data_IF_445149479767
#
_entry.id   IF_445149479767
#
_cell.length_a   1.000
_cell.length_b   1.000
_cell.length_c   1.000
_cell.angle_alpha   90.00
_cell.angle_beta   90.00
_cell.angle_gamma   90.00
#
_symmetry.space_group_name_H-M   'P 1'
#
loop_
_entity.id
_entity.type
_entity.pdbx_description
1 polymer ?
#
# COMPACT_ATOMS: atom_id res chain seq x y z
N UNK A 1 -8.54 -0.82 25.01
CA UNK A 1 -9.02 -1.56 23.35
C UNK A 1 -10.15 -1.56 23.03
N UNK A 2 -10.97 -1.19 22.20
CA UNK A 2 -12.09 -1.67 21.82
C UNK A 2 -11.74 -2.92 20.99
N UNK A 3 -13.08 -4.06 21.13
CA UNK A 3 -12.61 -5.46 20.53
C UNK A 3 -13.66 -5.05 19.45
N UNK A 4 -13.17 -5.44 18.38
CA UNK A 4 -14.45 -5.54 17.44
C UNK A 4 -14.99 -6.53 16.84
N UNK A 5 -13.98 -8.01 17.03
CA UNK A 5 -14.34 -9.48 17.32
C UNK A 5 -13.56 -10.22 17.56
N UNK A 6 -13.97 -11.74 18.30
CA UNK A 6 -13.37 -12.31 19.05
C UNK A 6 -13.68 -13.91 18.32
N UNK A 7 -13.10 -14.86 17.94
CA UNK A 7 -13.07 -16.17 17.79
C UNK A 7 -12.30 -17.44 18.25
N UNK A 8 -12.50 -18.31 18.47
CA UNK A 8 -11.96 -19.06 19.44
C UNK A 8 -10.84 -20.07 17.66
N UNK A 9 -10.44 -21.00 18.17
CA UNK A 9 -9.93 -21.94 17.00
C UNK A 9 -10.20 -23.48 16.93
N UNK A 10 -10.95 -23.72 16.23
CA UNK A 10 -11.69 -24.91 15.89
C UNK A 10 -10.46 -26.51 16.36
N UNK A 11 -9.52 -26.12 16.11
CA UNK A 11 -8.42 -26.76 16.07
C UNK A 11 -7.81 -27.19 17.73
N UNK A 12 -8.38 -26.27 18.68
CA UNK A 12 -7.25 -25.78 19.60
C UNK A 12 -8.52 -24.40 20.36
N UNK A 13 -9.30 -25.42 21.72
CA UNK A 13 -10.39 -24.55 22.11
C UNK A 13 -9.74 -23.19 23.27
N UNK A 14 -8.46 -24.02 23.67
CA UNK A 14 -8.05 -22.55 24.66
C UNK A 14 -7.16 -21.61 23.60
N UNK A 15 -6.91 -22.05 21.99
CA UNK A 15 -6.64 -20.38 21.66
C UNK A 15 -7.70 -20.19 21.16
N UNK A 16 -7.62 -18.37 21.45
CA UNK A 16 -8.43 -16.94 20.93
C UNK A 16 -7.47 -16.29 20.09
N UNK A 17 -8.54 -15.75 19.52
CA UNK A 17 -8.18 -14.43 18.34
C UNK A 17 -8.99 -13.05 18.99
N UNK A 18 -8.53 -11.97 18.82
CA UNK A 18 -8.96 -10.97 19.43
C UNK A 18 -8.81 -9.29 18.21
N UNK A 19 -9.82 -9.10 17.26
CA UNK A 19 -9.35 -8.21 16.27
C UNK A 19 -9.89 -7.16 17.43
N UNK A 20 -9.00 -5.60 16.99
CA UNK A 20 -9.16 -4.44 18.15
C UNK A 20 -9.42 -3.63 16.97
N UNK A 21 -9.81 -2.29 17.45
CA UNK A 21 -10.86 -1.33 16.56
C UNK A 21 -11.64 -1.41 15.59
N UNK A 22 -12.02 -0.29 15.27
CA UNK A 22 -13.38 -0.01 14.49
C UNK A 22 -13.28 1.20 13.79
N UNK A 23 -12.88 1.29 12.28
CA UNK A 23 -12.02 2.14 11.23
C UNK A 23 -13.97 2.38 10.45
N UNK A 24 -15.49 1.76 10.42
CA UNK A 24 -16.14 1.94 9.65
C UNK A 24 -17.56 2.43 9.87
N UNK A 25 -17.47 3.48 11.62
CA UNK A 25 -18.16 4.85 12.13
C UNK A 25 -17.50 6.22 12.04
N UNK A 26 -18.03 6.67 11.79
CA UNK A 26 -17.82 8.33 12.00
C UNK A 26 -16.86 8.74 13.46
N UNK A 27 -16.88 7.81 14.22
CA UNK A 27 -15.97 8.05 16.03
C UNK A 27 -15.17 6.75 16.10
N UNK A 28 -14.43 6.22 14.82
CA UNK A 28 -13.73 5.66 15.00
C UNK A 28 -12.64 5.24 16.16
N UNK A 29 -12.78 4.33 16.65
CA UNK A 29 -12.48 4.15 17.98
C UNK A 29 -10.78 2.99 17.45
N UNK A 30 -9.79 3.72 17.65
CA UNK A 30 -8.38 3.35 17.90
C UNK A 30 -8.30 1.70 18.46
N UNK A 31 -7.81 0.92 17.89
CA UNK A 31 -7.38 -0.21 17.96
C UNK A 31 -5.61 -0.49 18.16
N UNK A 32 -5.19 -1.51 18.40
CA UNK A 32 -4.13 -2.18 18.36
C UNK A 32 -4.15 -3.48 17.45
N UNK A 33 -4.32 -4.11 16.60
CA UNK A 33 -4.29 -5.28 15.59
C UNK A 33 -5.31 -6.06 16.38
N UNK A 34 -3.95 -6.94 15.98
CA UNK A 34 -4.78 -8.44 16.09
C UNK A 34 -4.09 -9.52 17.22
N UNK A 35 -4.36 -9.74 18.22
CA UNK A 35 -4.14 -10.43 19.77
C UNK A 35 -4.97 -12.12 19.89
N UNK A 36 -3.80 -12.88 20.35
CA UNK A 36 -3.58 -13.97 20.23
C UNK A 36 -3.68 -14.63 21.52
N UNK A 37 -4.20 -15.38 22.10
CA UNK A 37 -4.24 -16.04 23.53
C UNK A 37 -4.35 -17.73 23.13
N UNK A 38 -3.23 -18.45 23.72
CA UNK A 38 -3.13 -20.04 23.68
C UNK A 38 -3.44 -21.06 24.69
N UNK A 39 -3.83 -19.85 25.99
CA UNK A 39 -4.18 -20.09 27.47
C UNK A 39 -5.37 -20.09 27.97
N UNK A 40 -6.61 -19.70 27.09
CA UNK A 40 -7.96 -19.80 27.46
C UNK A 40 -7.82 -18.37 27.95
N UNK A 41 -6.98 -17.35 27.06
CA UNK A 41 -7.33 -15.74 27.52
C UNK A 41 -6.47 -15.38 28.99
N UNK A 42 -6.01 -16.37 29.20
CA UNK A 42 -5.26 -15.47 30.73
C UNK A 42 -3.83 -14.68 30.44
N UNK A 43 -3.03 -14.76 29.26
CA UNK A 43 -2.37 -14.12 28.70
C UNK A 43 -2.29 -14.03 26.84
N UNK A 44 -2.16 -12.31 26.52
CA UNK A 44 -2.30 -12.28 25.02
C UNK A 44 -1.30 -11.65 24.36
N UNK A 45 -0.96 -12.17 23.38
CA UNK A 45 0.53 -11.76 22.37
C UNK A 45 -0.21 -10.56 21.38
N UNK A 46 0.26 -9.53 21.23
CA UNK A 46 -0.27 -9.50 19.80
C UNK A 46 0.78 -10.01 18.22
N UNK A 47 -0.24 -10.13 17.27
CA UNK A 47 0.38 -11.35 16.38
C UNK A 47 0.13 -10.43 15.02
N UNK A 48 -0.55 -9.63 14.79
CA UNK A 48 -0.99 -8.90 13.56
C UNK A 48 -0.95 -7.50 13.94
N UNK A 49 -0.42 -6.48 13.18
CA UNK A 49 -0.39 -5.09 13.13
C UNK A 49 -0.53 -4.50 14.69
N UNK A 50 -1.05 -3.41 14.91
CA UNK A 50 -0.85 -2.78 16.12
C UNK A 50 0.50 -1.62 15.90
N UNK A 51 0.48 -1.33 17.38
CA UNK A 51 2.25 -0.39 17.63
C UNK A 51 3.01 -0.97 17.49
N UNK A 52 4.05 -1.60 16.83
CA UNK A 52 4.87 -2.20 17.11
C UNK A 52 6.19 -1.45 17.62
N UNK A 53 6.91 -1.48 18.99
CA UNK A 53 7.99 -0.60 19.14
C UNK A 53 9.21 -1.49 19.17
N UNK A 54 8.88 -2.72 18.22
CA UNK A 54 10.44 -3.08 17.60
C UNK A 54 10.28 -2.90 15.83
N UNK A 55 11.26 -2.76 15.45
CA UNK A 55 11.33 -3.12 14.09
C UNK A 55 11.34 -4.68 13.57
N UNK A 56 9.92 -4.55 13.57
CA UNK A 56 9.67 -6.10 13.02
C UNK A 56 9.33 -5.68 10.96
N UNK A 57 10.71 -5.40 10.53
CA UNK A 57 10.08 -4.97 9.47
C UNK A 57 9.33 -6.53 8.34
N UNK A 58 7.93 -6.04 7.92
CA UNK A 58 7.57 -6.88 7.69
C UNK A 58 7.28 -6.40 6.25
N UNK A 59 7.83 -7.23 5.53
CA UNK A 59 8.04 -7.24 3.80
C UNK A 59 6.60 -7.51 2.74
N UNK A 60 5.69 -6.82 2.61
CA UNK A 60 4.59 -7.66 0.95
C UNK A 60 5.82 -8.06 0.09
N UNK A 61 6.13 -8.82 -0.20
CA UNK A 61 6.55 -9.28 -1.47
C UNK A 61 5.32 -9.58 -2.58
N UNK A 62 5.38 -8.45 -2.35
CA UNK A 62 3.86 -8.64 -3.44
C UNK A 62 4.37 -6.92 -4.51
N UNK A 63 3.44 -5.92 -5.36
CA UNK A 63 4.27 -5.12 -6.15
C UNK A 63 4.47 -3.95 -5.71
N UNK A 64 5.87 -4.18 -5.10
CA UNK A 64 6.54 -3.23 -4.18
C UNK A 64 7.67 -2.82 -4.97
N UNK A 65 7.95 -1.14 -4.74
CA UNK A 65 8.92 -0.16 -5.03
C UNK A 65 10.00 -0.78 -4.14
N UNK A 66 11.17 -1.21 -4.70
CA UNK A 66 12.08 -1.64 -4.05
C UNK A 66 13.51 -0.66 -4.10
N UNK A 67 14.57 -0.82 -3.05
CA UNK A 67 15.40 0.16 -2.74
C UNK A 67 16.60 -0.64 -2.70
N UNK A 68 17.34 -1.22 -4.10
CA UNK A 68 18.36 -2.31 -3.55
C UNK A 68 19.52 -1.89 -3.28
N UNK A 69 19.77 -0.43 -3.29
CA UNK A 69 21.27 -0.19 -2.28
C UNK A 69 21.40 0.22 -0.78
N UNK A 70 19.54 0.62 -0.34
CA UNK A 70 19.37 0.90 0.84
C UNK A 70 17.81 0.45 0.84
N UNK A 71 18.12 -0.15 1.97
CA UNK A 71 16.57 -1.19 2.88
C UNK A 71 15.94 0.06 3.72
N UNK A 72 16.67 1.16 4.17
CA UNK A 72 16.06 1.97 4.88
C UNK A 72 14.69 2.94 4.31
N UNK A 73 14.49 2.78 2.79
CA UNK A 73 14.31 3.95 1.73
C UNK A 73 12.59 3.06 1.97
N UNK A 74 13.00 1.68 2.07
CA UNK A 74 11.45 0.69 1.53
C UNK A 74 11.42 -0.44 1.97
N UNK A 75 10.88 -1.57 1.31
CA UNK A 75 9.79 -1.51 0.55
C UNK A 75 8.66 -0.67 0.13
N UNK A 76 7.89 -0.21 -0.51
CA UNK A 76 6.60 -0.27 -0.80
C UNK A 76 5.69 -0.11 -1.59
N UNK A 77 4.83 -0.51 -1.13
CA UNK A 77 3.70 -0.94 -2.22
C UNK A 77 3.33 0.17 -3.07
N UNK A 78 2.91 -0.31 -3.93
CA UNK A 78 2.33 0.61 -5.64
C UNK A 78 0.93 -0.08 -5.88
N UNK A 79 0.79 0.87 -6.70
CA UNK A 79 -0.78 0.16 -7.72
C UNK A 79 -0.45 0.85 -8.58
N UNK A 80 -0.57 0.17 -10.13
CA UNK A 80 -0.62 0.30 -11.19
C UNK A 80 -1.63 1.16 -11.94
N UNK A 81 -0.94 1.85 -12.87
CA UNK A 81 -1.76 2.46 -13.79
C UNK A 81 -2.99 1.82 -14.39
N UNK A 82 -4.08 2.19 -15.27
CA UNK A 82 -4.90 1.71 -15.63
C UNK A 82 -4.70 2.38 -16.90
N UNK A 83 -3.54 2.60 -17.68
CA UNK A 83 -3.12 2.84 -18.81
C UNK A 83 -1.73 2.65 -18.68
N UNK A 84 -0.75 2.56 -19.63
CA UNK A 84 0.11 2.42 -20.72
C UNK A 84 0.84 0.72 -20.34
N UNK A 85 2.22 0.30 -20.42
CA UNK A 85 2.54 -0.80 -20.63
C UNK A 85 2.57 -1.44 -19.10
N UNK A 86 2.53 -2.82 -18.85
CA UNK A 86 2.80 -3.49 -17.79
C UNK A 86 3.70 -3.69 -17.63
N UNK A 87 4.57 -3.85 -16.11
CA UNK A 87 5.63 -4.02 -15.71
C UNK A 87 5.67 -5.41 -15.78
N UNK A 88 6.98 -6.06 -16.45
CA UNK A 88 7.58 -7.81 -16.26
C UNK A 88 7.86 -7.93 -14.99
N UNK A 89 7.84 -9.72 -14.86
CA UNK A 89 8.04 -10.26 -13.65
C UNK A 89 9.59 -10.37 -13.68
N UNK A 90 10.56 -9.45 -14.79
CA UNK A 90 11.85 -9.46 -14.50
C UNK A 90 12.14 -8.08 -14.06
N UNK A 91 12.78 -7.71 -12.84
CA UNK A 91 12.89 -6.27 -12.11
C UNK A 91 13.14 -5.72 -12.72
N UNK A 92 12.76 -4.27 -12.91
CA UNK A 92 13.30 -3.34 -14.46
C UNK A 92 14.42 -2.28 -12.86
N UNK A 93 15.89 -2.37 -12.63
CA UNK A 93 16.70 -1.66 -12.34
C UNK A 93 17.25 -1.13 -12.91
N UNK A 94 17.16 0.64 -12.28
CA UNK A 94 17.48 1.92 -13.08
C UNK A 94 17.90 2.86 -11.81
N UNK A 95 17.92 3.65 -11.87
CA UNK A 95 18.39 5.25 -11.30
C UNK A 95 17.02 5.75 -11.01
N UNK A 96 16.37 6.36 -9.94
CA UNK A 96 15.40 7.29 -10.15
C UNK A 96 16.04 8.35 -9.45
N UNK A 97 14.61 9.09 -10.68
CA UNK A 97 15.11 10.61 -11.23
C UNK A 97 13.88 11.12 -10.76
N UNK A 98 13.92 12.63 -10.11
CA UNK A 98 13.05 13.32 -9.37
C UNK A 98 13.14 14.35 -10.70
N UNK A 99 11.86 13.93 -11.51
CA UNK A 99 11.23 14.78 -12.74
C UNK A 99 11.24 16.56 -12.70
N UNK A 100 11.85 17.10 -13.09
CA UNK A 100 11.87 18.35 -13.03
C UNK A 100 11.13 19.52 -14.57
N UNK A 101 10.01 19.75 -14.64
CA UNK A 101 9.80 20.58 -15.74
C UNK A 101 9.42 21.91 -15.87
N UNK A 102 10.24 22.80 -14.34
CA UNK A 102 10.99 23.75 -13.87
C UNK A 102 9.73 24.83 -14.48
N UNK A 103 8.37 24.45 -14.15
CA UNK A 103 7.04 25.37 -13.71
C UNK A 103 6.00 24.72 -12.77
N UNK A 104 5.58 26.30 -12.12
CA UNK A 104 4.50 25.61 -11.10
C UNK A 104 3.28 26.11 -11.75
N UNK A 105 2.68 26.53 -12.91
CA UNK A 105 1.97 26.72 -14.19
C UNK A 105 1.31 25.39 -14.22
N UNK A 106 -0.11 25.06 -13.91
CA UNK A 106 -1.33 24.44 -14.06
C UNK A 106 -1.49 25.01 -15.47
N UNK A 107 -1.32 23.25 -16.43
CA UNK A 107 -1.96 23.40 -17.67
C UNK A 107 -2.77 22.33 -17.26
N UNK A 108 -4.28 22.87 -17.50
CA UNK A 108 -5.33 21.94 -17.49
C UNK A 108 -6.35 22.23 -16.85
N UNK A 109 -7.59 21.48 -16.83
CA UNK A 109 -9.13 21.62 -16.36
C UNK A 109 -9.10 22.60 -14.84
N UNK A 110 -7.27 22.44 -13.77
CA UNK A 110 -7.63 23.49 -12.78
C UNK A 110 -7.10 24.55 -13.29
N UNK A 111 -6.69 25.40 -14.00
CA UNK A 111 -5.79 26.35 -14.15
C UNK A 111 -5.55 27.58 -12.45
N UNK A 112 -6.37 27.76 -11.97
CA UNK A 112 -6.38 27.92 -10.47
C UNK A 112 -5.73 27.51 -9.41
N UNK A 113 -4.75 25.65 -9.61
CA UNK A 113 -3.60 25.54 -9.07
C UNK A 113 -2.72 25.29 -8.96
N UNK A 114 -1.87 25.85 -8.29
CA UNK A 114 -0.33 26.13 -8.29
C UNK A 114 0.22 24.27 -8.32
N UNK A 115 0.83 24.09 -9.52
CA UNK A 115 1.90 22.77 -9.51
C UNK A 115 3.11 23.01 -8.58
N UNK A 116 4.23 22.21 -8.84
CA UNK A 116 5.45 22.17 -8.62
C UNK A 116 6.11 21.73 -9.66
N UNK A 117 7.30 22.16 -9.87
CA UNK A 117 8.22 21.90 -10.59
C UNK A 117 8.48 20.27 -10.48
N UNK A 118 8.10 19.62 -9.85
CA UNK A 118 8.41 18.07 -9.86
C UNK A 118 7.30 17.11 -10.62
N UNK A 119 6.12 18.17 -10.86
CA UNK A 119 4.72 16.91 -10.99
C UNK A 119 4.83 16.54 -12.73
N UNK A 120 5.84 16.96 -13.54
CA UNK A 120 5.77 16.67 -14.89
C UNK A 120 4.14 17.16 -15.52
N UNK A 121 3.70 18.32 -15.47
CA UNK A 121 2.57 19.20 -16.18
C UNK A 121 2.92 19.48 -17.47
N UNK A 122 4.37 20.33 -17.56
CA UNK A 122 5.02 20.74 -18.62
C UNK A 122 6.07 19.44 -19.09
N UNK A 123 6.59 19.28 -20.47
CA UNK A 123 7.84 19.19 -20.75
C UNK A 123 8.58 18.94 -19.84
N UNK A 124 9.65 18.14 -19.67
CA UNK A 124 10.94 18.11 -18.47
C UNK A 124 12.12 18.64 -19.23
N UNK A 125 12.37 19.78 -18.12
CA UNK A 125 13.78 19.93 -18.41
C UNK A 125 15.02 19.25 -18.80
N UNK A 126 15.03 18.45 -17.46
CA UNK A 126 16.12 17.46 -17.12
C UNK A 126 15.88 15.98 -17.99
N UNK A 127 15.10 15.97 -18.93
CA UNK A 127 15.11 14.90 -19.63
C UNK A 127 16.36 13.95 -20.34
N UNK A 128 17.36 14.57 -20.06
CA UNK A 128 19.06 14.14 -20.47
C UNK A 128 19.46 12.80 -18.68
N UNK A 129 18.68 13.30 -17.55
CA UNK A 129 18.90 12.60 -16.27
C UNK A 129 17.59 11.51 -16.87
N UNK A 130 16.63 11.61 -17.30
CA UNK A 130 16.30 11.17 -17.03
C UNK A 130 15.44 9.91 -18.02
N UNK A 131 16.36 10.11 -19.11
CA UNK A 131 16.63 8.94 -20.29
C UNK A 131 17.00 7.89 -19.89
N UNK A 132 16.51 6.53 -20.10
CA UNK A 132 17.28 5.25 -19.83
C UNK A 132 16.92 4.93 -18.43
N UNK A 133 15.81 5.88 -17.38
CA UNK A 133 16.20 5.52 -15.95
C UNK A 133 14.59 5.61 -15.80
N UNK A 134 14.10 5.40 -14.25
CA UNK A 134 12.59 5.93 -13.83
C UNK A 134 12.51 7.20 -13.38
N UNK A 135 11.57 7.77 -13.97
CA UNK A 135 11.13 8.94 -13.42
C UNK A 135 9.95 8.99 -11.84
N UNK A 136 10.14 9.42 -11.02
CA UNK A 136 9.98 9.99 -9.72
C UNK A 136 9.01 11.56 -9.93
N UNK A 137 7.85 11.49 -9.98
CA UNK A 137 7.09 12.12 -10.36
C UNK A 137 5.79 12.55 -9.19
N UNK A 138 5.97 13.91 -8.66
CA UNK A 138 4.91 14.50 -7.80
C UNK A 138 3.44 14.45 -8.37
N UNK A 139 2.28 14.06 -7.84
CA UNK A 139 0.96 14.03 -7.45
C UNK A 139 0.51 15.64 -8.02
N UNK A 140 0.30 16.35 -8.85
CA UNK A 140 -0.06 17.47 -9.01
C UNK A 140 -1.42 17.85 -9.63
N UNK A 141 -1.48 18.29 -10.77
CA UNK A 141 -2.63 19.23 -10.76
C UNK A 141 -3.63 19.07 -12.03
N UNK A 142 -2.26 18.35 -13.02
CA UNK A 142 -2.56 18.13 -14.48
C UNK A 142 -3.17 16.07 -14.24
N UNK A 143 -3.74 15.59 -15.56
CA UNK A 143 -3.71 14.43 -15.63
C UNK A 143 -2.47 13.15 -15.72
N UNK A 144 -2.81 12.54 -15.39
CA UNK A 144 -1.72 11.45 -15.29
C UNK A 144 -1.37 11.22 -16.19
N UNK A 145 -2.04 10.92 -17.29
CA UNK A 145 -1.95 10.41 -18.50
C UNK A 145 -0.89 11.22 -19.02
N UNK A 146 -0.95 12.99 -18.66
CA UNK A 146 0.18 14.13 -19.51
C UNK A 146 1.25 14.23 -18.81
N UNK A 147 1.32 13.78 -17.39
CA UNK A 147 2.69 13.63 -16.25
C UNK A 147 3.32 12.10 -17.15
N UNK A 148 2.74 10.98 -17.29
CA UNK A 148 3.26 10.10 -17.67
C UNK A 148 4.14 9.92 -19.10
N UNK A 149 3.32 10.83 -20.25
CA UNK A 149 3.28 11.20 -21.25
C UNK A 149 4.84 11.86 -21.83
N UNK A 150 4.95 13.03 -20.84
CA UNK A 150 6.13 13.98 -20.85
C UNK A 150 7.12 13.18 -20.25
N UNK A 151 7.50 11.85 -18.76
CA UNK A 151 8.54 11.13 -19.03
C UNK A 151 8.88 10.32 -19.68
N UNK A 152 7.59 9.63 -20.47
CA UNK A 152 7.93 9.22 -21.87
C UNK A 152 8.67 9.67 -22.66
N UNK A 153 7.92 10.65 -23.50
CA UNK A 153 9.03 11.79 -24.28
C UNK A 153 10.71 11.91 -23.45
N UNK A 154 10.30 12.33 -22.43
CA UNK A 154 11.89 12.26 -21.85
C UNK A 154 12.80 11.17 -21.80
N UNK A 155 12.33 9.88 -22.48
CA UNK A 155 12.95 8.63 -22.27
C UNK A 155 12.72 8.12 -21.26
N UNK A 156 11.78 8.33 -19.97
CA UNK A 156 11.70 7.21 -19.00
C UNK A 156 11.58 5.57 -19.40
N UNK A 157 12.05 4.62 -18.61
CA UNK A 157 11.48 3.43 -19.17
C UNK A 157 10.58 3.20 -17.97
N UNK A 158 9.78 3.39 -16.95
CA UNK A 158 9.02 3.53 -16.52
C UNK A 158 8.58 5.06 -15.22
N UNK A 159 7.30 5.28 -14.62
CA UNK A 159 7.25 6.30 -13.83
C UNK A 159 6.89 5.65 -12.47
N UNK A 160 6.93 6.16 -11.30
CA UNK A 160 6.53 6.23 -10.14
C UNK A 160 6.10 7.55 -9.69
N UNK A 161 4.71 7.55 -9.59
CA UNK A 161 4.26 9.06 -9.03
C UNK A 161 3.77 8.38 -8.07
N UNK A 162 4.57 9.75 -6.54
CA UNK A 162 3.92 9.55 -5.30
C UNK A 162 2.97 10.17 -5.30
N UNK A 163 2.36 10.46 -4.62
CA UNK A 163 0.55 10.76 -3.81
C UNK A 163 1.03 11.93 -3.61
N UNK A 164 -0.21 12.46 -3.46
CA UNK A 164 0.06 14.12 -2.18
C UNK A 164 0.17 13.61 -0.63
N UNK A 165 0.87 14.57 0.15
CA UNK A 165 0.66 14.27 1.35
C UNK A 165 0.34 15.43 2.15
N UNK A 166 -1.15 16.38 1.48
CA UNK A 166 -1.55 16.75 2.01
C UNK A 166 -1.99 17.53 3.70
N UNK A 167 -0.93 18.18 4.52
CA UNK A 167 -0.38 17.46 6.11
C UNK A 167 -2.18 18.18 6.84
N UNK A 168 -2.62 18.98 5.86
CA UNK A 168 -4.06 19.77 6.22
C UNK A 168 -5.35 19.47 6.06
N UNK A 169 -5.37 18.00 5.32
CA UNK A 169 -6.23 17.20 4.56
C UNK A 169 -6.97 15.97 5.60
N UNK A 170 -8.03 16.37 5.92
CA UNK A 170 -8.83 15.27 6.95
C UNK A 170 -9.41 13.45 6.15
N UNK A 171 -8.88 14.13 4.73
CA UNK A 171 -9.58 13.02 3.97
C UNK A 171 -8.63 11.69 3.34
N UNK A 172 -8.68 10.93 3.06
CA UNK A 172 -7.47 9.45 2.68
C UNK A 172 -6.61 10.02 1.61
N UNK A 173 -6.15 10.83 1.47
CA UNK A 173 -5.24 11.43 -0.31
C UNK A 173 -3.84 11.08 -0.19
N UNK A 174 -3.65 10.40 0.82
CA UNK A 174 -1.81 10.02 0.93
C UNK A 174 -1.96 8.42 0.46
N UNK A 175 -2.84 7.79 0.34
CA UNK A 175 -2.84 6.45 -0.09
C UNK A 175 -2.72 6.30 -1.67
N UNK A 176 -1.49 5.13 -1.74
CA UNK A 176 -1.82 4.79 -3.26
C UNK A 176 -2.92 4.42 -3.96
N UNK A 177 -3.42 4.92 -5.15
CA UNK A 177 -4.75 4.73 -5.86
C UNK A 177 -4.40 4.59 -7.43
N UNK A 178 -5.63 3.38 -8.26
CA UNK A 178 -5.30 3.40 -9.67
C UNK A 178 -5.35 4.74 -10.39
N UNK A 179 -4.33 5.35 -11.06
CA UNK A 179 -4.04 6.37 -11.91
C UNK A 179 -5.06 5.94 -12.95
N UNK A 180 -6.37 6.73 -13.24
CA UNK A 180 -7.19 6.75 -14.30
C UNK A 180 -7.14 7.73 -15.65
N UNK A 181 -7.41 7.52 -16.59
CA UNK A 181 -7.22 7.56 -18.12
C UNK A 181 -6.47 6.88 -19.01
N UNK A 182 -6.66 7.50 -20.48
CA UNK A 182 -6.40 6.68 -21.60
C UNK A 182 -5.70 7.39 -22.59
N UNK A 183 -4.73 7.07 -22.66
CA UNK A 183 -3.62 7.06 -24.28
C UNK A 183 -2.72 6.10 -24.81
N UNK A 184 -3.32 5.56 -25.35
CA UNK A 184 -2.74 4.71 -26.40
C UNK A 184 -0.92 4.70 -26.92
N UNK A 185 -0.80 6.07 -27.03
CA UNK A 185 0.50 6.29 -27.42
C UNK A 185 1.71 6.35 -26.20
N UNK A 186 0.93 5.75 -25.10
CA UNK A 186 1.77 5.43 -24.11
C UNK A 186 2.17 4.22 -23.43
N UNK A 187 3.44 3.71 -23.70
CA UNK A 187 3.53 1.94 -23.74
C UNK A 187 4.32 1.72 -22.71
N UNK A 188 4.74 3.01 -21.74
CA UNK A 188 5.77 2.18 -20.16
C UNK A 188 5.33 2.44 -19.13
N UNK A 189 5.26 1.42 -18.48
CA UNK A 189 4.43 1.21 -17.14
C UNK A 189 4.84 2.00 -16.03
N UNK A 190 3.26 2.75 -15.52
CA UNK A 190 3.39 3.47 -13.99
C UNK A 190 2.60 2.88 -13.17
N UNK A 191 3.30 3.35 -11.87
CA UNK A 191 2.98 2.83 -10.74
C UNK A 191 2.54 4.09 -9.74
N UNK A 192 1.74 4.03 -8.80
CA UNK A 192 1.61 4.97 -7.76
C UNK A 192 2.05 4.23 -6.60
N UNK A 193 2.75 5.26 -5.77
CA UNK A 193 2.99 5.15 -4.21
C UNK A 193 2.28 6.05 -3.36
N UNK A 194 2.13 5.86 -1.92
CA UNK A 194 1.59 6.40 -1.16
C UNK A 194 2.51 7.66 -0.92
N UNK A 195 1.91 9.07 -0.72
CA UNK A 195 2.58 10.34 -0.18
C UNK A 195 2.84 10.75 0.43
N UNK A 196 2.66 9.36 1.69
CA UNK A 196 3.33 9.30 3.03
C UNK A 196 5.12 9.17 2.83
N UNK A 197 5.32 8.45 2.24
CA UNK A 197 7.32 8.37 1.43
C UNK A 197 7.65 9.05 0.76
N UNK A 198 6.78 10.32 0.08
CA UNK A 198 7.29 11.60 -0.93
C UNK A 198 8.70 11.75 -0.33
N UNK A 199 8.72 12.70 1.11
CA UNK A 199 9.90 13.36 2.21
C UNK A 199 10.92 12.42 1.57
N UNK A 200 10.65 11.36 2.41
CA UNK A 200 11.82 10.34 2.64
C UNK A 200 12.22 10.28 1.41
N UNK A 201 11.74 9.87 -0.24
CA UNK A 201 12.43 9.48 -1.17
C UNK A 201 13.05 10.91 -1.71
N UNK A 202 12.56 12.10 -1.61
CA UNK A 202 12.94 13.00 -2.10
C UNK A 202 14.66 13.35 -1.00
N UNK A 203 14.37 13.48 -0.08
CA UNK A 203 15.88 13.40 0.59
C UNK A 203 17.17 12.71 0.18
N UNK A 204 16.51 11.15 0.22
CA UNK A 204 17.65 10.68 -0.96
C UNK A 204 17.80 11.14 -1.85
N UNK A 205 17.08 11.57 -2.76
CA UNK A 205 17.30 12.31 -4.54
C UNK A 205 17.98 13.48 -3.96
N UNK A 206 17.89 14.21 -3.27
CA UNK A 206 18.95 15.40 -2.83
C UNK A 206 20.18 14.70 -2.19
N UNK A 207 20.27 13.69 -1.90
CA UNK A 207 21.64 12.96 -1.30
C UNK A 207 22.28 12.44 -2.37
N UNK A 208 21.81 12.22 -3.34
CA UNK A 208 22.84 11.26 -4.19
C UNK A 208 21.84 10.38 -5.26
N UNK A 209 22.12 9.58 -5.87
CA UNK A 209 21.62 8.70 -6.85
C UNK A 209 21.55 7.60 -5.96
N UNK A 210 19.47 7.28 -6.31
CA UNK A 210 19.08 6.29 -5.92
C UNK A 210 18.76 4.95 -6.61
N UNK A 211 18.78 4.05 -6.52
CA UNK A 211 18.60 2.68 -7.48
C UNK A 211 16.96 2.66 -6.64
N UNK A 212 16.53 1.97 -7.84
CA UNK A 212 15.34 1.43 -7.71
C UNK A 212 14.85 0.04 -8.49
N UNK A 213 14.33 -0.46 -7.90
CA UNK A 213 13.96 -1.96 -8.58
C UNK A 213 12.82 -2.21 -8.89
N UNK A 214 11.76 -2.15 -9.94
CA UNK A 214 10.23 -2.06 -10.41
C UNK A 214 9.87 -3.62 -11.03
N UNK A 215 9.16 -4.57 -10.32
CA UNK A 215 8.41 -5.62 -11.11
C UNK A 215 7.37 -5.65 -10.69
N UNK A 216 6.59 -6.67 -11.80
CA UNK A 216 5.56 -7.07 -11.49
C UNK A 216 5.87 -8.48 -10.68
N UNK A 217 5.37 -8.28 -9.68
CA UNK A 217 5.47 -9.51 -8.83
C UNK A 217 4.06 -10.09 -8.30
N UNK A 218 4.27 -11.04 -8.98
CA UNK A 218 2.60 -12.27 -8.19
C UNK A 218 2.43 -12.07 -6.71
N UNK A 219 1.67 -11.84 -6.01
CA UNK A 219 1.11 -12.21 -4.68
C UNK A 219 1.31 -13.85 -4.40
N UNK A 220 1.93 -14.57 -4.51
CA UNK A 220 2.71 -15.65 -4.34
C UNK A 220 3.91 -15.01 -3.43
N UNK A 221 4.16 -15.47 -2.65
CA UNK A 221 4.59 -15.69 -0.99
C UNK A 221 6.20 -15.84 -1.24
N UNK A 222 6.32 -15.70 -0.13
CA UNK A 222 6.82 -15.88 1.55
C UNK A 222 8.14 -14.90 2.17
N UNK A 223 6.94 -14.96 3.26
CA UNK A 223 7.87 -14.31 4.07
C UNK A 223 6.68 -13.50 5.37
N UNK A 224 6.77 -12.86 6.73
CA UNK A 224 5.71 -12.36 6.90
C UNK A 224 6.01 -10.88 7.00
N UNK A 225 4.48 -10.79 6.29
CA UNK A 225 4.40 -9.38 6.25
C UNK A 225 3.04 -8.71 7.03
N UNK A 226 3.14 -8.27 7.49
CA UNK A 226 2.87 -7.47 9.00
C UNK A 226 2.78 -5.78 8.69
N UNK A 227 1.96 -5.09 8.03
CA UNK A 227 2.21 -3.69 7.95
C UNK A 227 2.34 -3.13 9.47
N UNK A 228 3.63 -2.42 10.09
CA UNK A 228 3.06 -1.27 11.61
C UNK A 228 2.38 -0.31 10.75
N UNK A 229 1.37 -0.25 11.54
CA UNK A 229 0.32 0.69 11.63
C UNK A 229 -1.03 0.21 11.35
N UNK A 230 -1.22 -1.11 11.20
CA UNK A 230 -2.43 -1.88 10.56
C UNK A 230 -3.54 -1.39 12.03
N UNK A 231 -4.10 -0.72 12.65
CA UNK A 231 -4.58 -0.61 13.80
C UNK A 231 -6.17 -1.53 14.03
N UNK A 232 -7.29 -1.05 12.84
CA UNK A 232 -8.07 -2.08 12.25
C UNK A 232 -8.38 -3.32 12.31
N UNK A 233 -8.58 -3.97 13.32
CA UNK A 233 -9.37 -5.50 12.71
C UNK A 233 -11.02 -5.46 12.43
N UNK A 234 -11.59 -5.43 11.62
CA UNK A 234 -12.79 -5.34 11.57
C UNK A 234 -13.47 -6.69 12.05
N UNK A 235 -12.85 -7.49 11.23
CA UNK A 235 -13.25 -8.83 11.42
C UNK A 235 -12.38 -9.64 11.66
N UNK A 236 -12.63 -11.18 12.25
CA UNK A 236 -11.50 -12.02 12.27
C UNK A 236 -12.68 -13.74 11.99
N UNK A 237 -12.43 -14.70 11.31
CA UNK A 237 -12.82 -15.59 11.56
C UNK A 237 -11.46 -16.95 11.24
N UNK A 238 -11.69 -17.62 11.65
CA UNK A 238 -10.70 -18.95 11.98
C UNK A 238 -11.48 -20.84 11.07
N UNK A 239 -11.20 -20.89 10.49
CA UNK A 239 -11.11 -22.17 9.95
C UNK A 239 -10.37 -23.49 10.41
N UNK A 240 -10.91 -24.80 10.37
CA UNK A 240 -9.97 -25.69 10.17
C UNK A 240 -9.91 -26.12 8.14
N UNK A 241 -8.64 -26.08 8.54
CA UNK A 241 -8.05 -26.58 6.67
C UNK A 241 -7.38 -27.46 7.10
N UNK A 242 -7.55 -28.94 6.90
CA UNK A 242 -7.24 -30.44 6.66
C UNK A 242 -6.08 -30.77 8.15
N UNK A 243 -7.24 -29.99 9.61
CA UNK A 243 -6.32 -30.25 10.89
C UNK A 243 -5.68 -29.45 11.23
N UNK A 244 -5.54 -28.16 10.17
CA UNK A 244 -4.89 -26.74 10.42
C UNK A 244 -5.12 -25.56 10.31
N UNK A 245 -5.23 -24.86 11.60
CA UNK A 245 -5.83 -23.43 11.88
C UNK A 245 -5.92 -22.68 10.44
N UNK A 246 -6.37 -22.12 9.78
CA UNK A 246 -6.32 -20.85 9.26
C UNK A 246 -7.08 -19.58 9.80
N UNK A 247 -6.46 -18.89 10.09
CA UNK A 247 -6.53 -17.51 10.42
C UNK A 247 -6.81 -16.36 9.29
N UNK A 248 -8.03 -15.79 9.07
CA UNK A 248 -8.42 -15.26 8.33
C UNK A 248 -8.93 -13.89 8.75
N UNK A 249 -8.24 -12.43 8.36
CA UNK A 249 -9.23 -11.06 9.32
C UNK A 249 -9.30 -10.47 8.05
N UNK A 250 -10.35 -8.96 8.13
CA UNK A 250 -10.74 -8.03 7.94
C UNK A 250 -9.80 -7.05 8.31
N UNK A 251 -8.76 -6.50 7.44
CA UNK A 251 -8.06 -5.24 8.05
C UNK A 251 -8.45 -3.77 7.74
N UNK A 252 -8.82 -2.87 8.75
CA UNK A 252 -9.25 -1.77 8.11
C UNK A 252 -8.34 -0.89 8.01
N UNK A 253 -9.07 0.29 7.08
CA UNK A 253 -7.82 1.86 7.02
C UNK A 253 -8.66 2.55 7.86
N UNK A 254 -7.02 3.37 8.64
CA UNK A 254 -7.67 4.52 9.44
C UNK A 254 -7.13 5.79 8.83
N UNK A 255 -7.86 6.54 9.40
CA UNK A 255 -8.16 8.14 9.28
C UNK A 255 -7.00 8.69 10.11
N UNK A 256 -6.97 8.04 10.87
CA UNK A 256 -5.61 8.41 12.40
C UNK A 256 -4.41 8.62 11.59
N UNK A 257 -3.66 9.34 12.78
CA UNK A 257 -2.21 9.59 12.21
C UNK A 257 -1.24 9.41 13.33
N UNK A 258 -0.10 8.83 12.96
CA UNK A 258 0.71 8.49 14.14
C UNK A 258 1.49 10.00 14.12
N UNK A 259 2.21 10.09 15.34
CA UNK A 259 3.18 11.39 15.91
C UNK A 259 3.80 12.40 14.77
N UNK A 260 4.39 11.31 13.61
CA UNK A 260 5.05 12.45 12.25
C UNK A 260 4.00 12.22 11.10
N UNK A 261 2.65 12.08 11.62
CA UNK A 261 1.35 12.67 10.67
C UNK A 261 1.21 11.87 9.22
N UNK A 262 1.75 10.10 9.57
CA UNK A 262 1.32 9.23 9.28
C UNK A 262 0.12 8.31 8.92
N UNK A 263 -0.65 8.24 7.66
CA UNK A 263 -1.87 7.26 8.27
C UNK A 263 -1.35 6.04 8.25
N UNK A 264 -2.05 5.74 9.06
CA UNK A 264 -2.06 4.34 9.67
C UNK A 264 -2.43 2.96 8.69
N UNK A 265 -2.38 1.59 8.05
CA UNK A 265 -2.53 1.03 7.57
C UNK A 265 -2.77 1.14 5.99
N UNK A 266 -2.72 2.38 5.39
CA UNK A 266 -3.20 3.16 4.11
C UNK A 266 -2.84 2.31 2.48
N UNK A 267 -1.98 1.49 3.23
CA UNK A 267 -1.49 0.58 2.19
C UNK A 267 -1.83 -1.22 2.12
N UNK A 268 -2.22 -1.21 2.80
CA UNK A 268 -1.85 -2.37 3.88
C UNK A 268 -3.59 -3.02 4.60
N UNK A 269 -4.32 -2.48 4.43
CA UNK A 269 -5.73 -2.64 5.04
C UNK A 269 -5.93 -3.67 3.65
N UNK A 270 -7.32 -4.53 3.98
CA UNK A 270 -7.65 -5.63 3.28
C UNK A 270 -7.90 -7.28 3.60
N UNK A 271 -7.59 -8.46 2.91
CA UNK A 271 -8.29 -9.34 3.38
C UNK A 271 -6.73 -10.45 3.81
N UNK A 272 -6.34 -10.70 5.00
CA UNK A 272 -5.23 -11.07 5.29
C UNK A 272 -5.32 -12.83 5.80
N UNK A 273 -4.71 -13.59 5.85
CA UNK A 273 -5.03 -14.72 5.55
C UNK A 273 -3.44 -15.42 6.53
N UNK A 274 -3.30 -16.11 7.58
CA UNK A 274 -2.50 -16.88 7.99
C UNK A 274 -2.56 -18.44 7.98
N UNK A 275 -1.80 -19.45 7.46
CA UNK A 275 -1.66 -21.05 7.42
C UNK A 275 -1.53 -21.54 8.55
N UNK A 276 -0.80 -21.05 9.63
CA UNK A 276 0.61 -21.41 10.49
C UNK A 276 -0.17 -20.92 11.94
N UNK A 277 -1.50 -21.10 12.04
CA UNK A 277 -2.02 -20.04 13.61
C UNK A 277 -1.72 -19.10 14.05
N UNK A 278 -1.21 -17.75 12.87
CA UNK A 278 -0.98 -16.76 13.23
C UNK A 278 0.50 -16.22 13.07
N UNK A 279 1.15 -17.05 12.62
CA UNK A 279 3.07 -17.24 12.57
C UNK A 279 3.51 -16.14 11.92
N UNK A 280 2.65 -16.52 10.20
CA UNK A 280 2.85 -15.38 9.41
C UNK A 280 1.63 -15.81 8.59
N UNK A 281 2.08 -14.19 7.60
CA UNK A 281 0.62 -14.21 6.88
C UNK A 281 0.28 -13.67 5.37
N UNK A 282 -0.07 -13.57 4.92
CA UNK A 282 -0.58 -13.91 3.12
C UNK A 282 -1.26 -12.70 2.68
N UNK A 283 -1.61 -11.57 2.36
CA UNK A 283 -2.48 -10.79 1.70
C UNK A 283 -3.01 -11.70 0.79
N UNK A 284 -4.63 -11.68 1.19
CA UNK A 284 -5.27 -11.94 0.26
C UNK A 284 -5.74 -11.05 -0.88
N UNK A 285 -5.16 -11.67 -2.40
CA UNK A 285 -6.33 -10.71 -3.20
C UNK A 285 -7.70 -10.65 -3.10
N UNK A 286 -7.60 -9.51 -2.90
CA UNK A 286 -9.60 -9.54 -2.64
C UNK A 286 -9.65 -8.05 -3.86
N UNK A 287 -10.57 -8.53 -4.58
CA UNK A 287 -11.45 -7.13 -5.09
C UNK A 287 -10.63 -7.25 -6.51
N UNK A 288 -11.13 -6.78 -7.49
CA UNK A 288 -10.58 -6.66 -8.81
C UNK A 288 -9.21 -7.22 -9.21
N UNK A 289 -8.62 -7.79 -10.28
CA UNK A 289 -7.34 -7.75 -11.02
C UNK A 289 -6.87 -6.46 -10.97
N UNK A 290 -5.61 -6.30 -10.50
CA UNK A 290 -4.10 -5.81 -11.10
C UNK A 290 -4.47 -4.94 -10.17
N UNK A 291 -4.71 -4.42 -8.75
CA UNK A 291 -4.11 -2.69 -8.09
C UNK A 291 -4.80 -2.23 -8.38
N UNK A 292 -6.32 -2.68 -8.70
CA UNK A 292 -7.19 -1.50 -8.86
C UNK A 292 -8.48 -1.74 -7.28
N UNK A 293 -8.19 -0.85 -6.95
CA UNK A 293 -9.35 -0.73 -5.72
C UNK A 293 -9.39 -1.60 -4.86
N UNK A 294 -8.66 -1.81 -3.50
CA UNK A 294 -8.89 -2.69 -2.70
C UNK A 294 -10.14 -1.87 -1.51
N UNK A 295 -11.18 -2.86 -2.01
CA UNK A 295 -12.54 -2.72 -1.14
C UNK A 295 -12.15 -2.73 0.32
N UNK A 296 -12.46 -1.99 1.63
CA UNK A 296 -12.09 -1.97 2.85
C UNK A 296 -12.93 -3.34 2.90
N UNK A 297 -12.50 -4.24 3.63
CA UNK A 297 -13.42 -5.64 4.06
C UNK A 297 -14.06 -5.13 5.48
N UNK A 298 -15.25 -5.67 5.63
CA UNK A 298 -16.01 -4.99 6.72
C UNK A 298 -16.23 -6.13 7.79
N UNK A 299 -16.81 -7.26 7.23
CA UNK A 299 -17.13 -8.27 7.96
C UNK A 299 -16.92 -9.73 7.13
N UNK A 300 -16.39 -10.74 7.71
CA UNK A 300 -16.50 -12.08 7.23
C UNK A 300 -17.34 -12.94 7.88
N UNK A 301 -17.83 -13.99 6.75
CA UNK A 301 -18.27 -15.03 7.05
C UNK A 301 -17.86 -16.49 6.51
N UNK A 302 -17.77 -17.21 7.19
CA UNK A 302 -17.74 -18.63 6.97
C UNK A 302 -19.14 -19.39 6.63
N UNK A 303 -19.10 -19.87 5.74
CA UNK A 303 -20.37 -20.32 5.21
C UNK A 303 -19.68 -21.73 5.36
N UNK A 304 -21.31 -22.66 5.06
CA UNK A 304 -20.92 -24.63 5.93
C UNK A 304 -20.05 -25.12 4.81
N UNK A 305 -19.94 -25.00 3.54
CA UNK A 305 -19.06 -25.47 2.80
C UNK A 305 -17.61 -24.97 3.02
N UNK A 306 -17.32 -24.42 3.47
CA UNK A 306 -15.55 -23.66 4.53
C UNK A 306 -15.29 -22.61 3.23
N UNK A 307 -16.69 -21.91 2.45
CA UNK A 307 -16.31 -20.87 1.44
C UNK A 307 -16.47 -19.64 2.50
N UNK A 308 -15.06 -18.67 2.45
CA UNK A 308 -15.20 -17.32 2.76
C UNK A 308 -16.16 -16.19 2.07
N UNK A 309 -17.53 -15.48 2.95
CA UNK A 309 -17.62 -14.29 2.50
C UNK A 309 -17.26 -13.00 3.10
N UNK A 310 -17.03 -12.13 2.38
CA UNK A 310 -16.68 -10.62 2.63
C UNK A 310 -17.71 -9.16 2.31
N UNK A 311 -18.04 -8.99 3.29
CA UNK A 311 -18.49 -7.83 2.88
C UNK A 311 -17.95 -6.63 2.79
N UNK A 312 -18.13 -5.35 1.67
CA UNK A 312 -17.21 -4.05 1.67
C UNK A 312 -17.69 -3.11 1.70
N UNK A 313 -17.00 -1.66 1.78
CA UNK A 313 -17.27 -0.54 1.30
C UNK A 313 -17.57 0.14 0.35
#
# INVERSE_FOLDING_TARGET
>A
IPVSSIVYDPNDFKTFYVGTGESYTGAEALGNGLWKSSDAGETWTNVFGGKSETEKVYRSEGNNVKFPDDDSLGPYSYISAAFGGSLSKTPLVKNLVLANDNSTVNSGENANANGTTNDACQSLVNGSEIKGNIAFIERGVCNFVVKVKNAQNAGALAVIVVNRNDDNRTDYTSAAFTMGGSDSSITIPSVMISGSYRNRIRNALNAGNVSVSLAFENLARSGRTVSPGIFYINDVVVRDNDGKSEVIIAAGVSTHRDDTNHLFGVNDYGIWKSSDAANSWDKVPFGINDGVFQYQPMDLELAPNNKLWASTT
#
